data_IF_222471120495
#
_entry.id   IF_222471120495
#
_cell.length_a   1.000
_cell.length_b   1.000
_cell.length_c   1.000
_cell.angle_alpha   90.00
_cell.angle_beta   90.00
_cell.angle_gamma   90.00
#
_symmetry.space_group_name_H-M   'P 1'
#
loop_
_entity.id
_entity.type
_entity.pdbx_description
1 polymer ?
#
# COMPACT_ATOMS: atom_id res chain seq x y z
N UNK A 1 5.10 15.02 11.76
CA UNK A 1 5.64 14.67 10.74
C UNK A 1 7.41 14.85 10.71
N UNK A 2 8.36 16.04 11.17
CA UNK A 2 9.72 15.90 11.66
C UNK A 2 10.43 14.97 11.30
N UNK A 3 10.05 14.11 12.52
CA UNK A 3 10.90 12.75 13.13
C UNK A 3 11.07 11.60 12.21
N UNK A 4 10.51 11.63 11.24
CA UNK A 4 10.13 10.41 10.45
C UNK A 4 10.78 10.39 9.16
N UNK A 5 11.43 11.84 8.63
CA UNK A 5 12.44 12.12 8.02
C UNK A 5 13.77 11.40 8.20
N UNK A 6 14.04 12.03 9.50
CA UNK A 6 15.44 11.57 10.31
C UNK A 6 15.43 9.94 10.50
N UNK A 7 14.25 9.35 10.41
CA UNK A 7 14.96 8.08 10.50
C UNK A 7 14.39 7.34 9.60
N UNK A 8 13.62 7.13 8.88
CA UNK A 8 13.01 6.63 8.02
C UNK A 8 13.80 6.69 6.19
N UNK A 9 14.24 7.93 5.89
CA UNK A 9 14.88 8.62 4.94
C UNK A 9 16.24 9.63 5.30
N UNK A 10 17.19 9.18 5.76
CA UNK A 10 17.84 10.21 5.98
C UNK A 10 18.84 10.38 5.08
N UNK A 11 19.24 11.68 4.79
CA UNK A 11 19.82 12.46 3.39
C UNK A 11 20.59 12.32 3.45
N UNK A 12 22.15 11.37 4.63
CA UNK A 12 23.15 11.57 4.15
C UNK A 12 23.30 9.68 3.10
N UNK A 13 21.93 9.18 3.44
CA UNK A 13 21.99 7.77 2.98
C UNK A 13 21.53 7.76 1.52
N UNK A 14 20.27 8.61 1.36
CA UNK A 14 19.24 8.54 0.44
C UNK A 14 19.35 10.12 -0.83
N UNK A 15 19.96 10.99 -0.01
CA UNK A 15 19.95 12.32 -0.39
C UNK A 15 18.82 13.11 -0.09
N UNK A 16 18.59 14.27 -0.61
CA UNK A 16 17.43 15.31 -0.54
C UNK A 16 16.31 14.43 -1.20
N UNK A 17 15.09 13.85 -0.72
CA UNK A 17 13.89 13.51 -1.07
C UNK A 17 12.87 14.48 -0.78
N UNK A 18 11.97 14.73 -1.45
CA UNK A 18 10.49 15.73 -1.25
C UNK A 18 9.76 14.99 -0.24
N UNK A 19 9.16 13.54 -0.73
CA UNK A 19 8.96 12.46 -0.36
C UNK A 19 8.99 11.21 -0.70
N UNK A 20 8.31 10.03 -0.71
CA UNK A 20 8.15 8.91 -0.83
C UNK A 20 7.60 8.63 -2.13
N UNK A 21 6.56 9.42 -2.46
CA UNK A 21 6.17 9.67 -4.21
C UNK A 21 7.08 9.98 -5.03
N UNK A 22 8.00 10.93 -4.51
CA UNK A 22 9.10 11.24 -5.65
C UNK A 22 9.91 10.38 -5.69
N UNK A 23 10.54 9.81 -5.21
CA UNK A 23 11.63 8.19 -4.55
C UNK A 23 10.61 7.58 -5.39
N UNK A 24 9.63 7.14 -5.79
CA UNK A 24 8.72 5.95 -6.78
C UNK A 24 9.51 6.64 -8.15
N UNK A 25 8.75 8.04 -8.36
CA UNK A 25 8.94 8.33 -9.80
C UNK A 25 10.37 8.22 -10.22
N UNK A 26 10.90 8.99 -9.16
CA UNK A 26 12.52 8.92 -9.47
C UNK A 26 13.15 7.16 -10.35
N UNK A 27 13.11 6.37 -9.08
CA UNK A 27 13.22 5.02 -9.74
C UNK A 27 12.11 4.88 -11.01
N UNK A 28 10.90 5.03 -10.87
CA UNK A 28 10.45 4.74 -12.46
C UNK A 28 11.15 5.45 -13.72
N UNK A 29 11.20 6.34 -13.21
CA UNK A 29 12.42 7.10 -14.72
C UNK A 29 14.04 6.48 -14.94
N UNK A 30 14.51 5.90 -13.55
CA UNK A 30 15.35 5.89 -13.52
C UNK A 30 15.82 3.90 -14.29
N UNK A 31 14.83 3.34 -13.53
CA UNK A 31 14.27 2.17 -14.44
C UNK A 31 13.87 1.61 -15.65
N UNK A 32 13.16 3.08 -16.24
CA UNK A 32 12.80 3.18 -17.18
C UNK A 32 11.14 2.51 -17.09
N UNK A 33 10.32 2.12 -16.26
CA UNK A 33 9.50 1.83 -16.11
C UNK A 33 8.07 2.62 -16.80
N UNK A 34 7.44 2.19 -17.25
CA UNK A 34 6.89 2.89 -18.13
C UNK A 34 5.00 3.11 -17.15
N UNK A 35 4.74 4.02 -17.82
CA UNK A 35 2.92 4.30 -17.13
C UNK A 35 2.46 3.16 -16.91
N UNK A 36 2.58 2.95 -18.16
CA UNK A 36 1.87 1.55 -18.45
C UNK A 36 2.19 0.58 -17.99
N UNK A 37 2.96 -0.18 -17.73
CA UNK A 37 3.95 -1.37 -17.01
C UNK A 37 3.41 -0.76 -15.48
N UNK A 38 3.33 0.23 -14.96
CA UNK A 38 2.68 0.56 -13.30
C UNK A 38 1.23 0.20 -13.52
N UNK A 39 0.51 0.58 -14.71
CA UNK A 39 -1.14 0.19 -14.40
C UNK A 39 -1.14 -1.30 -14.71
N UNK A 40 -1.23 -1.93 -15.51
CA UNK A 40 -0.91 -3.11 -15.90
C UNK A 40 -0.47 -4.19 -14.12
N UNK A 41 0.67 -3.66 -13.45
CA UNK A 41 0.81 -4.17 -12.74
C UNK A 41 -0.56 -4.12 -11.40
N UNK A 42 -0.37 -2.93 -11.57
CA UNK A 42 -1.68 -2.16 -10.00
C UNK A 42 -3.08 -3.84 -10.77
N UNK A 43 -3.38 -3.19 -12.11
CA UNK A 43 -4.79 -3.71 -12.45
C UNK A 43 -4.62 -5.64 -12.26
N UNK A 44 -3.52 -6.28 -12.09
CA UNK A 44 -2.82 -7.64 -11.83
C UNK A 44 -3.27 -7.61 -10.01
N UNK A 45 -2.33 -6.80 -9.70
CA UNK A 45 -2.10 -6.82 -8.00
C UNK A 45 -3.99 -7.23 -7.60
N UNK A 46 -4.67 -5.95 -8.29
CA UNK A 46 -5.73 -6.21 -7.86
C UNK A 46 -6.78 -7.20 -7.86
N UNK A 47 -6.44 -7.90 -9.25
CA UNK A 47 -7.53 -8.62 -9.42
C UNK A 47 -6.67 -10.15 -8.68
N UNK A 48 -5.65 -10.56 -8.11
CA UNK A 48 -4.71 -11.46 -7.43
C UNK A 48 -5.56 -11.05 -6.16
N UNK A 49 -5.78 -9.93 -5.62
CA UNK A 49 -6.22 -9.65 -4.33
C UNK A 49 -8.14 -10.09 -4.20
N UNK A 50 -8.59 -9.76 -5.31
CA UNK A 50 -9.93 -10.45 -5.42
C UNK A 50 -10.62 -11.55 -5.17
N UNK A 51 -9.12 -12.51 -5.96
CA UNK A 51 -9.35 -14.23 -6.14
C UNK A 51 -9.01 -14.65 -5.43
N UNK A 52 -8.05 -14.02 -4.56
CA UNK A 52 -7.43 -14.53 -2.89
C UNK A 52 -8.60 -14.19 -2.20
N UNK A 53 -9.28 -13.22 -2.08
CA UNK A 53 -10.70 -13.25 -1.03
C UNK A 53 -11.31 -14.01 -1.48
N UNK A 54 -11.92 -14.07 -2.77
CA UNK A 54 -12.66 -15.00 -3.35
C UNK A 54 -12.48 -16.26 -2.78
N UNK A 55 -11.54 -17.04 -3.05
CA UNK A 55 -10.97 -18.12 -2.65
C UNK A 55 -10.55 -19.00 -1.10
N UNK A 56 -10.66 -17.79 0.20
CA UNK A 56 -11.06 -17.61 1.29
C UNK A 56 -8.93 -17.70 1.66
N UNK A 57 -8.56 -17.47 1.29
CA UNK A 57 -7.01 -17.28 1.21
C UNK A 57 -6.61 -16.45 2.29
N UNK A 58 -7.03 -15.52 3.13
CA UNK A 58 -6.86 -14.85 3.84
C UNK A 58 -7.61 -15.11 5.21
N UNK A 59 -8.71 -16.03 5.02
CA UNK A 59 -9.57 -16.43 6.15
C UNK A 59 -8.82 -16.94 7.88
N UNK A 60 -7.57 -17.30 7.47
CA UNK A 60 -6.71 -17.69 8.72
C UNK A 60 -5.78 -16.45 9.22
N UNK A 61 -6.03 -15.02 8.48
CA UNK A 61 -4.79 -14.36 9.14
C UNK A 61 -5.46 -13.08 9.18
N UNK A 62 -6.74 -12.62 8.73
CA UNK A 62 -7.62 -11.25 9.10
C UNK A 62 -8.72 -11.99 9.66
N UNK A 63 -9.06 -10.92 10.66
CA UNK A 63 -9.33 -10.63 12.32
C UNK A 63 -10.34 -9.60 12.04
N UNK A 64 -11.59 -10.33 12.20
CA UNK A 64 -12.98 -9.08 12.22
C UNK A 64 -12.81 -8.33 12.87
N UNK A 65 -12.98 -7.21 12.64
CA UNK A 65 -13.17 -6.21 13.73
C UNK A 65 -14.27 -5.25 14.01
N UNK A 66 -15.39 -5.81 15.15
CA UNK A 66 -15.97 -5.22 15.54
C UNK A 66 -16.75 -4.07 15.20
N UNK A 67 -17.75 -3.04 14.85
CA UNK A 67 -17.81 -1.95 13.98
C UNK A 67 -19.29 -1.00 15.31
N UNK A 68 -19.28 -0.89 16.42
CA UNK A 68 -19.97 -0.73 17.24
C UNK A 68 -21.33 0.47 16.36
N UNK A 69 -22.61 -0.26 16.22
CA UNK A 69 -23.86 0.04 15.95
C UNK A 69 -24.42 1.05 16.53
N UNK A 70 -24.64 2.07 16.06
CA UNK A 70 -25.74 3.00 17.03
C UNK A 70 -26.84 2.80 17.68
N UNK A 71 -27.59 1.40 16.99
CA UNK A 71 -29.08 0.83 17.49
C UNK A 71 -28.48 -0.64 16.73
N UNK A 72 -28.42 -1.76 17.32
CA UNK A 72 -28.72 -3.29 17.10
C UNK A 72 -26.89 -3.69 17.17
N UNK A 73 -26.85 -4.69 17.13
CA UNK A 73 -25.48 -5.48 17.12
C UNK A 73 -24.36 -5.21 16.34
N UNK A 74 -23.00 -4.82 16.94
CA UNK A 74 -22.19 -4.70 16.14
C UNK A 74 -21.98 -5.67 14.85
N UNK A 75 -21.14 -4.62 13.59
CA UNK A 75 -21.02 -5.42 12.33
C UNK A 75 -19.33 -5.79 12.51
N UNK A 76 -19.00 -6.99 11.64
CA UNK A 76 -17.90 -7.41 11.35
C UNK A 76 -17.18 -6.49 10.33
N UNK A 77 -16.20 -5.91 10.40
CA UNK A 77 -15.38 -5.32 9.16
C UNK A 77 -14.57 -6.22 8.49
#
# INVERSE_FOLDING_TARGET
MVRARETISPEERFGYISGMVETAENLAKQYEITRQEQDEYALRSHQRAVAAVEAGKFDQEIIGVPIPQRRGDPVDL
#
